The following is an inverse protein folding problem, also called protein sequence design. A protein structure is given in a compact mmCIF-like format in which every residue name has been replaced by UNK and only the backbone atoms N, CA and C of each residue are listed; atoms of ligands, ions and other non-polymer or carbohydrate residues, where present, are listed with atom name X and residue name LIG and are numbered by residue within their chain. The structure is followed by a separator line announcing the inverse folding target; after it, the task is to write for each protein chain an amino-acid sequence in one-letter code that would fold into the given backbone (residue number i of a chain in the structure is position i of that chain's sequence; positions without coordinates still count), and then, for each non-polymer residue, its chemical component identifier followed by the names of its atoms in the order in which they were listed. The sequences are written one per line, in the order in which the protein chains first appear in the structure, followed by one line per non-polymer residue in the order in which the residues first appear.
data_IF_421656545592
#
_entry.id   IF_421656545592
#
_cell.length_a   1.000
_cell.length_b   1.000
_cell.length_c   1.000
_cell.angle_alpha   90.00
_cell.angle_beta   90.00
_cell.angle_gamma   90.00
#
_symmetry.space_group_name_H-M   'P 1'
#
loop_
_entity.id
_entity.type
_entity.pdbx_description
1 polymer ?
#
# COMPACT_ATOMS: atom_id res chain seq x y z
N UNK A 1 13.16 1.21 21.53
CA UNK A 1 11.88 0.06 21.36
C UNK A 1 10.83 1.01 21.48
N UNK A 2 10.21 0.61 20.29
CA UNK A 2 8.79 1.74 19.66
C UNK A 2 7.70 0.23 19.58
N UNK A 3 7.05 1.02 20.79
CA UNK A 3 5.69 0.09 20.45
C UNK A 3 4.50 1.25 20.21
N UNK A 4 3.85 -0.11 19.30
CA UNK A 4 2.46 0.78 18.51
C UNK A 4 1.58 -0.10 18.96
N UNK A 5 1.18 -0.08 20.60
CA UNK A 5 0.29 -0.74 21.20
C UNK A 5 -1.36 -0.43 20.74
N UNK A 6 -1.71 -1.20 19.66
CA UNK A 6 -3.56 -0.91 20.06
C UNK A 6 -3.70 -2.41 20.44
N UNK A 7 -4.45 -1.73 21.92
CA UNK A 7 -5.14 -2.12 22.89
C UNK A 7 -6.73 -2.55 22.67
N UNK A 8 -7.00 -3.96 22.17
CA UNK A 8 -8.35 -4.39 21.89
C UNK A 8 -8.73 -4.47 23.42
N UNK A 9 -9.67 -4.26 23.19
CA UNK A 9 -10.59 -4.81 24.72
C UNK A 9 -11.97 -5.44 24.34
N UNK A 10 -11.55 -6.91 24.37
CA UNK A 10 -12.92 -7.89 24.90
C UNK A 10 -13.00 -8.65 26.06
N UNK A 11 -14.08 -8.54 27.01
CA UNK A 11 -14.04 -8.78 27.78
C UNK A 11 -12.99 -8.98 28.74
N UNK A 12 -12.24 -8.32 29.87
CA UNK A 12 -11.32 -8.77 30.72
C UNK A 12 -10.36 -9.70 30.26
N UNK A 13 -9.71 -9.43 28.73
CA UNK A 13 -8.70 -10.00 28.52
C UNK A 13 -8.40 -9.12 27.25
N UNK A 14 -6.87 -8.46 27.90
CA UNK A 14 -6.44 -7.19 26.58
C UNK A 14 -5.42 -8.49 25.75
N UNK A 15 -5.62 -8.61 24.90
CA UNK A 15 -4.81 -9.77 23.75
C UNK A 15 -3.98 -8.46 23.17
N UNK A 16 -2.80 -8.50 22.92
CA UNK A 16 -1.93 -7.08 21.94
C UNK A 16 -2.01 -7.81 21.27
N UNK A 17 -2.02 -6.95 20.04
CA UNK A 17 -2.75 -6.86 18.61
C UNK A 17 -1.42 -6.90 17.57
N UNK A 18 -0.34 -6.21 18.31
CA UNK A 18 1.62 -6.02 17.59
C UNK A 18 1.89 -6.92 19.17
N UNK A 19 3.26 -7.05 18.35
CA UNK A 19 4.53 -7.48 19.40
C UNK A 19 6.12 -6.69 18.49
N UNK A 20 6.65 -6.04 19.68
CA UNK A 20 7.68 -5.58 20.08
C UNK A 20 9.12 -6.30 19.64
N UNK A 21 9.59 -6.13 18.39
CA UNK A 21 10.58 -6.89 17.72
C UNK A 21 11.75 -6.36 17.53
N UNK A 22 13.20 -6.83 17.78
CA UNK A 22 13.91 -6.31 17.33
C UNK A 22 14.20 -6.21 15.80
N UNK A 23 15.11 -5.56 15.26
CA UNK A 23 15.99 -6.06 13.54
C UNK A 23 16.70 -7.07 13.71
N UNK A 24 17.39 -7.83 14.41
CA UNK A 24 18.05 -9.02 14.62
C UNK A 24 16.89 -10.44 14.73
N UNK A 25 16.06 -10.07 15.62
CA UNK A 25 15.07 -10.91 15.34
C UNK A 25 14.16 -11.29 14.22
N UNK A 26 13.72 -10.32 13.53
CA UNK A 26 12.97 -10.19 12.60
C UNK A 26 13.24 -11.21 11.31
N UNK A 27 15.00 -10.68 11.20
CA UNK A 27 15.93 -10.81 10.24
C UNK A 27 16.39 -12.50 10.34
N UNK A 28 16.19 -13.25 11.67
CA UNK A 28 16.45 -14.57 11.90
C UNK A 28 15.06 -15.09 11.28
N UNK A 29 14.28 -14.41 11.30
CA UNK A 29 12.91 -15.45 10.95
C UNK A 29 12.76 -15.32 9.39
N UNK A 30 13.15 -14.10 8.67
CA UNK A 30 13.25 -14.13 7.20
C UNK A 30 14.09 -15.16 7.16
N UNK A 31 15.74 -15.42 7.61
CA UNK A 31 16.20 -16.24 7.07
C UNK A 31 15.82 -17.67 7.25
N UNK A 32 15.00 -17.55 8.24
CA UNK A 32 14.63 -19.06 8.67
C UNK A 32 13.76 -19.53 7.40
N UNK A 33 12.44 -18.71 6.98
CA UNK A 33 11.28 -18.64 6.31
C UNK A 33 12.11 -18.81 4.85
N UNK A 34 13.32 -18.75 4.53
CA UNK A 34 13.93 -18.29 3.01
C UNK A 34 13.88 -19.20 2.62
N UNK A 35 13.81 -20.83 3.07
CA UNK A 35 13.86 -21.67 2.37
C UNK A 35 12.44 -22.29 1.92
N UNK A 36 11.19 -21.46 2.60
CA UNK A 36 9.81 -21.41 1.59
C UNK A 36 9.75 -20.69 0.35
N UNK A 37 11.06 -19.42 0.53
CA UNK A 37 10.51 -19.09 -1.25
C UNK A 37 11.17 -19.00 -2.60
N UNK A 38 10.99 -20.13 -2.57
CA UNK A 38 11.65 -21.11 -4.11
C UNK A 38 12.54 -20.49 -4.83
N UNK A 39 13.44 -19.49 -4.12
CA UNK A 39 14.32 -18.02 -4.89
C UNK A 39 13.30 -16.99 -6.11
N UNK A 40 12.12 -17.02 -5.48
CA UNK A 40 11.50 -16.01 -6.17
C UNK A 40 10.62 -15.15 -5.14
N UNK A 41 10.94 -15.34 -3.49
CA UNK A 41 9.84 -14.69 -2.65
C UNK A 41 11.03 -13.64 -2.02
N UNK A 42 10.28 -13.02 -1.10
CA UNK A 42 10.90 -11.82 -0.40
C UNK A 42 10.22 -11.12 0.65
N UNK A 43 10.43 -10.29 1.45
CA UNK A 43 10.04 -9.92 2.72
C UNK A 43 9.11 -8.72 1.56
N UNK A 44 7.68 -8.76 2.47
CA UNK A 44 6.90 -7.78 1.83
C UNK A 44 6.34 -6.50 3.31
N UNK A 45 6.78 -5.64 3.17
CA UNK A 45 6.57 -4.58 4.55
C UNK A 45 4.79 -4.24 4.33
N UNK A 46 4.29 -4.23 4.91
CA UNK A 46 2.78 -3.85 5.00
C UNK A 46 1.93 -3.78 6.69
N UNK A 47 0.66 -2.89 6.20
CA UNK A 47 -0.39 -3.35 7.49
C UNK A 47 -0.93 -2.05 8.23
N UNK A 48 -0.69 -1.01 8.96
CA UNK A 48 -0.94 0.03 8.78
C UNK A 48 -0.36 1.00 7.29
N UNK A 49 0.60 1.75 7.76
CA UNK A 49 1.54 1.89 7.08
C UNK A 49 2.92 2.06 7.63
N UNK A 50 4.07 0.94 7.11
CA UNK A 50 5.06 0.53 7.35
C UNK A 50 6.20 1.88 7.81
N UNK A 51 5.75 2.59 6.82
CA UNK A 51 6.74 4.60 6.99
C UNK A 51 6.67 4.95 8.34
N UNK A 52 5.29 4.90 9.17
CA UNK A 52 5.10 5.14 10.37
C UNK A 52 6.06 4.63 11.52
N UNK A 53 6.67 4.09 11.49
CA UNK A 53 8.02 3.23 12.04
C UNK A 53 9.03 3.52 11.49
N UNK A 54 9.35 4.69 10.26
CA UNK A 54 10.52 4.69 9.81
C UNK A 54 12.04 4.13 10.17
N UNK A 55 12.38 4.24 11.34
CA UNK A 55 13.72 3.76 11.70
C UNK A 55 13.91 2.33 11.94
N UNK A 56 12.66 1.87 12.58
CA UNK A 56 12.91 0.64 12.47
C UNK A 56 12.75 -0.22 10.63
N UNK A 57 11.72 0.06 9.96
CA UNK A 57 11.80 -0.20 8.86
C UNK A 57 13.10 0.12 7.84
N UNK A 58 13.64 1.42 7.84
CA UNK A 58 14.63 1.15 7.14
C UNK A 58 15.78 0.79 7.73
N UNK A 59 16.05 0.21 9.04
CA UNK A 59 16.80 -0.49 9.57
C UNK A 59 16.81 -1.85 9.15
N UNK A 60 15.46 -2.32 9.40
CA UNK A 60 15.80 -3.76 8.57
C UNK A 60 15.22 -3.61 6.74
N UNK A 61 15.40 -3.10 5.74
CA UNK A 61 15.44 -2.88 5.07
C UNK A 61 16.92 -2.75 4.63
N UNK A 62 17.57 -1.78 5.42
CA UNK A 62 19.15 -2.35 4.91
C UNK A 62 19.88 -3.56 5.72
N UNK A 63 19.40 -4.22 6.30
CA UNK A 63 20.20 -5.81 6.56
C UNK A 63 19.11 -6.60 5.67
N UNK A 64 17.62 -6.53 4.90
CA UNK A 64 17.71 -7.05 4.11
C UNK A 64 18.19 -7.04 2.67
N UNK A 65 18.82 -5.78 1.99
CA UNK A 65 19.74 -5.56 1.01
C UNK A 65 21.17 -6.61 1.52
N UNK A 66 21.24 -6.05 2.61
CA UNK A 66 22.95 -7.12 2.93
C UNK A 66 22.66 -8.38 2.96
N UNK A 67 21.47 -8.52 2.90
CA UNK A 67 21.22 -10.36 3.08
C UNK A 67 20.72 -10.54 1.58
N UNK A 68 20.47 -10.06 0.66
CA UNK A 68 20.18 -10.16 -0.29
C UNK A 68 19.00 -10.63 -0.80
N UNK A 69 17.58 -10.19 0.65
CA UNK A 69 16.82 -10.39 0.65
C UNK A 69 15.58 -9.45 -0.46
N UNK A 70 14.91 -9.93 -1.31
CA UNK A 70 13.98 -8.70 -2.20
C UNK A 70 12.72 -8.47 -1.04
N UNK A 71 13.26 -6.75 -1.30
CA UNK A 71 11.76 -6.32 -0.99
C UNK A 71 10.76 -5.59 -1.25
N UNK A 72 9.31 -5.82 -0.95
CA UNK A 72 8.48 -4.88 -1.08
C UNK A 72 7.72 -4.17 -0.18
N UNK A 73 7.18 -3.26 -0.60
CA UNK A 73 6.40 -2.13 -0.10
C UNK A 73 4.94 -1.91 0.08
N UNK A 74 4.19 -1.73 1.13
CA UNK A 74 2.93 -0.85 0.67
C UNK A 74 2.78 -0.11 1.84
N UNK A 75 2.22 1.15 0.70
CA UNK A 75 2.26 2.36 1.39
C UNK A 75 1.30 3.82 1.13
N UNK A 76 0.52 4.05 1.84
CA UNK A 76 -0.34 5.41 1.44
C UNK A 76 0.49 6.27 0.34
N UNK A 77 1.88 6.60 1.44
CA UNK A 77 2.56 7.69 0.26
C UNK A 77 2.30 9.03 1.06
N UNK A 78 1.72 9.25 2.11
CA UNK A 78 1.43 10.35 2.81
C UNK A 78 2.39 10.73 4.36
N UNK A 79 3.74 10.81 3.74
CA UNK A 79 5.40 11.08 4.17
C UNK A 79 5.52 12.25 4.13
N UNK A 80 6.36 12.79 4.81
CA UNK A 80 7.48 13.89 4.21
C UNK A 80 8.68 13.41 3.20
N UNK A 81 8.79 13.77 2.03
CA UNK A 81 9.00 13.61 0.55
C UNK A 81 10.56 13.10 0.85
N UNK A 82 11.20 13.07 1.97
CA UNK A 82 12.71 12.77 2.35
C UNK A 82 12.84 11.84 2.67
N UNK A 83 11.90 11.86 4.05
CA UNK A 83 11.25 10.21 4.35
C UNK A 83 10.99 9.21 3.71
N UNK A 84 10.26 9.33 2.96
CA UNK A 84 9.54 8.82 1.57
C UNK A 84 10.59 8.18 0.80
N UNK A 85 11.72 9.31 0.19
CA UNK A 85 12.24 8.65 -0.84
C UNK A 85 13.78 8.08 -0.19
N UNK A 86 13.94 8.61 0.83
CA UNK A 86 15.14 7.44 1.58
C UNK A 86 14.86 6.20 2.32
N UNK A 87 13.22 5.56 2.54
CA UNK A 87 13.04 4.15 2.32
C UNK A 87 13.22 3.62 0.98
N UNK A 88 12.54 4.13 0.04
CA UNK A 88 12.39 3.83 -1.11
C UNK A 88 13.84 3.15 -1.17
N UNK A 89 14.94 3.95 -1.04
CA UNK A 89 15.91 3.48 -1.72
C UNK A 89 16.27 2.26 -1.17
N UNK A 90 15.64 1.53 -0.64
CA UNK A 90 16.23 0.12 -0.33
C UNK A 90 15.10 -1.17 -0.08
N UNK A 91 14.05 -0.35 -1.08
CA UNK A 91 12.78 -1.40 -1.75
C UNK A 91 13.28 -1.36 -3.19
N UNK A 92 12.86 -2.81 -3.29
CA UNK A 92 12.88 -3.30 -4.67
C UNK A 92 11.59 -3.23 -5.38
N UNK A 93 10.07 -3.36 -4.74
CA UNK A 93 8.82 -3.33 -5.03
C UNK A 93 8.01 -2.19 -4.36
N UNK A 94 7.42 -1.51 -5.14
CA UNK A 94 5.99 -0.87 -4.14
C UNK A 94 5.21 -0.51 -4.91
N UNK A 95 3.97 -0.72 -3.84
CA UNK A 95 2.84 -0.68 -4.44
C UNK A 95 2.71 1.40 -3.43
N UNK A 96 1.95 1.62 -4.29
CA UNK A 96 1.81 3.03 -3.25
C UNK A 96 -0.01 3.21 -4.43
N UNK A 97 -0.40 3.92 -2.71
CA UNK A 97 -1.99 4.12 -2.71
C UNK A 97 -2.23 5.06 -3.18
N UNK A 98 -3.05 5.21 -4.60
CA UNK A 98 -3.19 6.31 -4.96
C UNK A 98 -5.49 6.40 -5.32
N UNK A 99 -5.89 6.94 -4.28
CA UNK A 99 -7.32 6.59 -4.17
C UNK A 99 -8.15 7.44 -4.96
N UNK A 100 -8.10 8.64 -4.82
CA UNK A 100 -8.54 9.61 -5.84
C UNK A 100 -8.02 10.63 -6.15
N UNK A 101 -8.42 11.14 -7.68
CA UNK A 101 -6.99 12.42 -8.00
C UNK A 101 -8.00 13.65 -7.57
N UNK A 102 -9.31 13.75 -7.18
CA UNK A 102 -10.01 15.11 -6.61
C UNK A 102 -9.36 15.06 -5.25
N UNK A 103 -8.54 15.94 -4.59
CA UNK A 103 -8.05 15.83 -3.71
C UNK A 103 -8.63 16.56 -2.28
N UNK A 104 -9.76 16.95 -2.55
CA UNK A 104 -11.74 17.37 -1.74
C UNK A 104 -11.77 15.87 -1.07
N UNK A 105 -11.97 15.26 -2.60
CA UNK A 105 -13.10 13.87 -2.05
C UNK A 105 -11.94 12.45 -1.79
N UNK A 106 -10.68 12.94 -2.06
CA UNK A 106 -9.89 12.10 -1.34
C UNK A 106 -9.30 12.47 0.38
N UNK A 107 -9.67 13.60 0.66
CA UNK A 107 -9.85 13.89 2.30
C UNK A 107 -10.59 13.57 2.69
N UNK A 108 -11.87 13.48 2.29
CA UNK A 108 -13.16 13.57 2.73
C UNK A 108 -12.84 12.07 3.00
N UNK A 109 -12.58 10.92 2.64
CA UNK A 109 -12.47 9.57 2.60
C UNK A 109 -11.32 9.08 3.39
N UNK A 110 -10.30 9.49 3.31
CA UNK A 110 -8.90 9.41 3.68
C UNK A 110 -8.66 9.95 5.15
N UNK A 111 -9.55 11.22 5.31
CA UNK A 111 -8.73 11.90 6.25
C UNK A 111 -7.53 13.23 5.97
N UNK A 112 -6.66 13.02 4.78
CA UNK A 112 -6.01 14.03 4.50
C UNK A 112 -5.74 14.24 2.88
N UNK A 113 -5.21 15.36 2.14
CA UNK A 113 -5.29 15.69 0.77
C UNK A 113 -4.58 14.76 -0.04
N UNK A 114 -4.72 14.80 -1.01
CA UNK A 114 -3.46 14.15 -1.85
C UNK A 114 -2.18 14.58 -2.38
N UNK A 115 -2.48 16.22 -2.40
CA UNK A 115 -1.05 16.54 -3.52
C UNK A 115 0.20 15.95 -2.85
N UNK A 116 0.39 15.57 -1.35
CA UNK A 116 1.99 15.30 -0.93
C UNK A 116 1.77 13.90 -1.64
N UNK A 117 1.00 13.34 -1.24
CA UNK A 117 1.01 11.81 -2.26
C UNK A 117 1.36 11.93 -3.60
N UNK A 118 0.86 12.74 -4.31
CA UNK A 118 0.92 12.56 -5.89
C UNK A 118 2.26 13.44 -5.83
N UNK A 119 3.25 14.48 -4.84
CA UNK A 119 4.23 14.98 -5.31
C UNK A 119 5.27 13.73 -4.88
N UNK A 120 5.12 12.63 -4.27
CA UNK A 120 5.90 11.96 -3.92
C UNK A 120 6.23 10.75 -4.47
N UNK A 121 5.14 10.13 -5.40
CA UNK A 121 5.22 9.18 -6.57
C UNK A 121 5.88 9.94 -7.26
N UNK A 122 5.57 11.21 -7.94
CA UNK A 122 6.45 12.29 -8.98
C UNK A 122 7.78 11.77 -8.56
N UNK A 123 7.93 12.27 -7.80
CA UNK A 123 9.56 12.74 -6.98
C UNK A 123 10.01 11.72 -7.12
N UNK A 124 9.72 10.27 -6.44
CA UNK A 124 10.33 8.50 -6.63
C UNK A 124 10.08 8.13 -8.56
N UNK A 125 9.10 8.71 -9.16
CA UNK A 125 9.48 7.99 -10.73
C UNK A 125 10.23 8.64 -11.32
N UNK A 126 10.76 9.96 -11.11
CA UNK A 126 11.74 10.67 -11.56
C UNK A 126 12.98 10.39 -11.26
N UNK A 127 13.27 10.10 -10.39
CA UNK A 127 14.67 9.95 -9.59
C UNK A 127 15.32 8.51 -10.37
N UNK A 128 16.39 8.41 -9.89
CA UNK A 128 17.36 6.88 -10.22
C UNK A 128 16.89 6.05 -9.56
N UNK A 129 15.89 5.70 -8.90
CA UNK A 129 15.45 4.89 -7.80
C UNK A 129 14.87 3.30 -9.21
N UNK A 130 16.02 2.35 -8.52
CA UNK A 130 16.11 1.38 -10.16
C UNK A 130 14.46 0.15 -9.52
N UNK A 131 13.83 0.41 -8.59
CA UNK A 131 13.02 -0.37 -8.37
C UNK A 131 11.87 -0.16 -9.02
N UNK A 132 10.34 -1.04 -8.62
CA UNK A 132 9.58 -1.23 -9.62
C UNK A 132 8.47 -0.20 -8.71
N UNK A 133 7.35 0.38 -8.93
CA UNK A 133 6.54 1.43 -8.54
C UNK A 133 5.11 1.15 -9.44
N UNK A 134 4.21 0.32 -8.91
CA UNK A 134 2.68 0.12 -9.07
C UNK A 134 1.90 0.70 -8.64
N UNK A 135 1.03 2.02 -8.56
CA UNK A 135 -0.01 2.67 -8.13
C UNK A 135 -1.18 1.41 -7.97
N UNK A 136 -2.01 2.00 -7.21
CA UNK A 136 -2.52 1.13 -6.51
C UNK A 136 -4.06 1.92 -5.94
N UNK A 137 -5.19 1.24 -6.41
CA UNK A 137 -6.44 1.71 -5.59
C UNK A 137 -7.33 0.85 -5.65
N UNK A 138 -7.74 0.60 -3.66
CA UNK A 138 -9.06 -0.15 -4.06
C UNK A 138 -10.34 0.56 -4.35
N UNK A 139 -11.37 -0.21 -5.30
CA UNK A 139 -12.60 0.36 -5.87
C UNK A 139 -13.84 0.12 -4.84
N UNK A 140 -14.01 1.87 -4.67
CA UNK A 140 -15.04 1.54 -4.02
C UNK A 140 -16.26 2.35 -4.35
N UNK A 141 -17.59 1.72 -4.31
CA UNK A 141 -18.72 2.10 -4.85
C UNK A 141 -18.87 3.53 -4.63
N UNK A 142 -19.31 4.56 -5.43
CA UNK A 142 -19.54 5.74 -5.49
C UNK A 142 -18.66 6.73 -4.57
N UNK A 143 -16.85 6.57 -4.29
CA UNK A 143 -16.53 7.36 -4.38
C UNK A 143 -15.13 7.45 -5.45
N UNK A 144 -14.25 6.31 -5.75
CA UNK A 144 -13.31 6.17 -6.74
C UNK A 144 -13.64 5.72 -8.01
N UNK A 145 -15.03 4.68 -7.82
CA UNK A 145 -15.05 4.00 -9.29
C UNK A 145 -15.62 4.40 -10.77
N UNK A 146 -15.37 5.66 -10.87
CA UNK A 146 -15.68 6.07 -11.89
C UNK A 146 -15.01 6.31 -13.36
N UNK A 147 -14.95 6.38 -14.47
CA UNK A 147 -14.62 6.33 -15.54
C UNK A 147 -13.76 7.66 -15.63
N UNK A 148 -13.88 8.80 -14.81
CA UNK A 148 -13.51 10.04 -15.09
C UNK A 148 -11.86 10.25 -13.82
N UNK A 149 -12.56 9.46 -12.58
CA UNK A 149 -11.02 9.43 -11.59
C UNK A 149 -10.08 8.62 -12.64
N UNK A 150 -10.63 7.38 -12.76
CA UNK A 150 -9.42 6.04 -13.66
C UNK A 150 -9.16 6.98 -14.99
N UNK A 151 -9.46 8.04 -15.20
CA UNK A 151 -8.78 8.85 -16.78
C UNK A 151 -7.62 9.69 -16.38
N UNK A 152 -8.02 10.46 -14.94
CA UNK A 152 -7.28 11.54 -14.08
C UNK A 152 -6.35 10.43 -13.47
N UNK A 153 -6.05 9.58 -13.36
CA UNK A 153 -4.68 8.49 -12.80
C UNK A 153 -4.67 8.51 -13.93
N UNK A 154 -4.51 7.77 -14.86
CA UNK A 154 -3.76 7.57 -16.17
C UNK A 154 -3.64 8.79 -16.67
N UNK A 155 -3.45 9.73 -16.81
CA UNK A 155 -3.23 11.15 -17.34
C UNK A 155 -1.68 11.32 -15.99
N UNK A 156 -2.22 11.75 -15.06
CA UNK A 156 -1.08 11.81 -14.08
C UNK A 156 -0.30 10.58 -14.40
N UNK A 157 -0.39 9.42 -14.09
CA UNK A 157 0.56 8.45 -14.56
C UNK A 157 1.75 8.79 -15.69
N UNK A 158 0.90 8.99 -16.97
CA UNK A 158 1.41 9.88 -18.28
C UNK A 158 2.25 10.39 -17.96
N UNK A 159 2.08 11.73 -17.25
CA UNK A 159 2.97 12.79 -16.81
C UNK A 159 3.92 12.79 -16.30
N UNK A 160 4.40 11.27 -14.82
CA UNK A 160 5.57 11.17 -14.54
C UNK A 160 6.04 9.41 -14.81
N UNK A 161 5.72 9.48 -16.31
CA UNK A 161 6.43 8.24 -17.07
C UNK A 161 5.65 6.88 -16.53
N UNK A 162 4.76 6.75 -15.58
CA UNK A 162 4.11 5.40 -14.83
C UNK A 162 3.37 4.78 -16.05
N UNK A 163 2.95 3.58 -15.70
CA UNK A 163 2.89 2.59 -16.66
C UNK A 163 2.28 1.51 -16.15
N UNK A 164 2.01 1.16 -14.94
CA UNK A 164 1.42 0.46 -14.45
C UNK A 164 0.43 0.76 -13.06
N UNK A 165 -1.13 -0.22 -12.85
CA UNK A 165 -2.10 0.28 -12.17
C UNK A 165 -2.54 -0.85 -11.38
N UNK A 166 -3.01 -1.11 -10.38
CA UNK A 166 -3.64 -2.43 -9.70
C UNK A 166 -5.03 -1.96 -9.17
N UNK A 167 -5.92 -2.49 -9.77
CA UNK A 167 -7.54 -2.42 -8.66
C UNK A 167 -7.80 -3.68 -8.32
N UNK A 168 -7.72 -2.58 -6.71
CA UNK A 168 -8.12 -3.64 -5.59
C UNK A 168 -9.50 -4.15 -5.62
N UNK A 169 -9.90 -5.07 -5.69
CA UNK A 169 -11.60 -5.30 -5.30
C UNK A 169 -11.93 -4.92 -3.79
N UNK A 170 -12.68 -3.88 -3.19
CA UNK A 170 -13.20 -3.49 -1.96
C UNK A 170 -13.90 -4.75 -1.42
N UNK A 171 -13.54 -5.01 -0.03
CA UNK A 171 -13.83 -6.48 0.59
C UNK A 171 -14.03 -5.81 2.28
N UNK A 172 -14.62 -6.41 2.84
CA UNK A 172 -15.28 -5.80 4.42
C UNK A 172 -14.06 -6.91 5.64
N UNK A 173 -12.83 -6.56 5.05
CA UNK A 173 -11.69 -7.54 6.11
C UNK A 173 -11.66 -6.61 7.09
N UNK A 174 -11.57 -5.41 7.12
CA UNK A 174 -11.45 -4.31 7.54
C UNK A 174 -12.44 -4.45 9.44
N UNK A 175 -13.61 -4.87 9.03
CA UNK A 175 -15.04 -4.66 10.03
C UNK A 175 -14.32 -5.14 11.43
N UNK A 176 -13.53 -6.67 11.45
CA UNK A 176 -12.85 -7.21 12.79
C UNK A 176 -12.24 -5.99 13.65
N UNK A 177 -11.42 -5.18 12.93
CA UNK A 177 -10.70 -4.74 13.32
C UNK A 177 -11.34 -3.56 14.22
N UNK A 178 -12.20 -2.87 13.47
CA UNK A 178 -13.10 -1.58 14.05
C UNK A 178 -13.51 -1.95 14.98
N UNK A 179 -14.85 -3.70 15.04
CA UNK A 179 -15.44 -3.88 15.75
C UNK A 179 -14.18 -4.02 17.22
N UNK A 180 -13.49 -4.74 16.92
CA UNK A 180 -12.09 -4.57 17.96
C UNK A 180 -11.70 -3.65 18.97
N UNK A 181 -11.46 -2.54 18.05
CA UNK A 181 -11.34 -1.05 18.62
C UNK A 181 -13.16 -0.44 19.33
N UNK A 182 -13.68 -1.12 19.55
CA UNK A 182 -14.98 -0.33 19.84
C UNK A 182 -15.47 0.44 18.91
N UNK A 183 -15.29 0.69 17.57
CA UNK A 183 -15.84 1.53 16.76
C UNK A 183 -16.57 0.88 15.65
N UNK A 184 -17.35 1.54 14.88
CA UNK A 184 -18.19 1.27 14.03
C UNK A 184 -17.36 1.44 13.10
N UNK A 185 -17.71 -0.03 11.69
CA UNK A 185 -16.69 0.45 10.53
C UNK A 185 -18.11 1.41 9.42
N UNK A 186 -16.98 2.56 8.77
CA UNK A 186 -17.96 3.29 8.27
C UNK A 186 -18.11 2.47 7.27
N UNK A 187 -17.59 1.75 6.54
CA UNK A 187 -17.90 1.28 5.30
C UNK A 187 -18.49 -0.17 5.52
N UNK A 188 -19.49 -0.64 6.47
CA UNK A 188 -19.91 -1.59 6.74
C UNK A 188 -21.58 -1.94 5.94
N UNK A 189 -21.78 -1.36 5.62
CA UNK A 189 -23.22 -0.87 4.73
C UNK A 189 -22.25 -0.86 2.86
N UNK A 190 -21.14 -1.04 2.36
CA UNK A 190 -20.75 -1.12 1.12
C UNK A 190 -20.47 -3.23 0.93
N UNK A 191 -20.92 -3.17 0.14
CA UNK A 191 -20.72 -4.68 -0.63
C UNK A 191 -19.44 -4.63 -1.30
N UNK A 192 -18.76 -6.06 -1.80
CA UNK A 192 -18.17 -6.09 -1.81
C UNK A 192 -17.73 -5.44 -3.62
N UNK A 193 -17.12 -5.12 -4.60
CA UNK A 193 -16.62 -4.85 -5.50
C UNK A 193 -17.17 -5.68 -6.66
N UNK A 194 -18.28 -5.37 -7.68
CA UNK A 194 -18.57 -6.56 -8.72
C UNK A 194 -17.55 -6.59 -9.67
N UNK A 195 -17.35 -7.82 -10.07
CA UNK A 195 -15.99 -8.00 -11.02
C UNK A 195 -16.71 -7.61 -12.58
N UNK A 196 -17.81 -7.10 -12.73
CA UNK A 196 -18.24 -6.51 -14.53
C UNK A 196 -17.71 -5.10 -13.70
N UNK A 197 -17.44 -4.46 -12.79
CA UNK A 197 -17.23 -2.57 -12.22
C UNK A 197 -15.84 -2.91 -12.41
N UNK A 198 -15.02 -3.54 -11.81
CA UNK A 198 -13.81 -4.12 -12.32
C UNK A 198 -13.18 -3.89 -13.28
N UNK A 199 -13.79 -4.70 -14.21
CA UNK A 199 -13.34 -5.20 -15.36
C UNK A 199 -13.78 -3.85 -16.96
N UNK A 200 -15.07 -3.20 -16.31
CA UNK A 200 -14.86 -2.28 -17.09
C UNK A 200 -13.93 -0.64 -16.68
N UNK A 201 -13.17 -0.85 -15.29
CA UNK A 201 -12.58 0.24 -14.70
C UNK A 201 -11.07 0.03 -15.65
N UNK A 202 -10.67 -1.60 -15.50
CA UNK A 202 -9.94 -1.78 -15.95
C UNK A 202 -9.13 -1.65 -17.37
N UNK A 203 -10.50 -1.88 -18.44
CA UNK A 203 -10.57 -1.86 -19.65
C UNK A 203 -10.37 -0.14 -20.12
N UNK A 204 -10.92 0.95 -19.07
CA UNK A 204 -10.63 2.61 -19.32
C UNK A 204 -9.33 2.55 -19.10
N UNK A 205 -8.70 1.81 -18.12
CA UNK A 205 -7.04 2.05 -18.23
C UNK A 205 -6.37 1.60 -19.29
N UNK A 206 -6.41 0.32 -19.53
CA UNK A 206 -6.08 -0.25 -20.43
C UNK A 206 -6.20 0.42 -22.23
N UNK A 207 -7.31 1.01 -22.67
CA UNK A 207 -7.73 2.17 -23.72
C UNK A 207 -6.65 3.16 -23.37
N UNK A 208 -6.52 3.70 -22.39
CA UNK A 208 -5.49 4.63 -22.22
C UNK A 208 -3.90 3.58 -22.11
N UNK A 209 -3.57 2.91 -22.58
CA UNK A 209 -2.36 2.81 -22.53
C UNK A 209 -1.88 2.31 -20.85
N UNK A 210 -2.20 2.24 -20.13
CA UNK A 210 -1.82 1.87 -18.67
C UNK A 210 -2.23 0.14 -18.67
N UNK A 211 -1.12 -0.32 -18.07
CA UNK A 211 -0.97 -2.09 -17.66
C UNK A 211 -2.02 -1.87 -16.50
N UNK A 212 -3.19 -2.32 -16.61
CA UNK A 212 -3.63 -2.63 -15.21
C UNK A 212 -3.99 -3.80 -15.07
N UNK A 213 -3.84 -3.95 -13.57
CA UNK A 213 -4.04 -5.88 -13.12
C UNK A 213 -5.54 -5.62 -11.79
N UNK A 214 -5.94 -6.51 -11.63
CA UNK A 214 -6.87 -7.01 -11.43
C UNK A 214 -6.58 -7.90 -9.57
N UNK A 215 -7.31 -7.29 -8.34
CA UNK A 215 -6.26 -8.01 -7.46
C UNK A 215 -5.06 -8.46 -7.32
N UNK A 216 -5.08 -9.94 -7.33
CA UNK A 216 -3.47 -10.67 -6.92
C UNK A 216 -3.20 -10.60 -8.59
N UNK A 217 -3.23 -10.22 -9.44
CA UNK A 217 -2.52 -10.51 -10.78
C UNK A 217 -1.64 -10.09 -11.19
N UNK A 218 -1.41 -8.85 -10.34
CA UNK A 218 -0.22 -8.33 -10.72
C UNK A 218 1.32 -9.15 -10.70
N UNK A 219 2.02 -9.52 -11.75
CA UNK A 219 2.83 -10.14 -11.75
C UNK A 219 4.23 -9.65 -10.89
N UNK A 220 4.78 -10.38 -10.18
CA UNK A 220 5.88 -10.12 -9.01
C UNK A 220 7.34 -10.39 -9.71
#
# INVERSE_FOLDING_TARGET
MFSVACFLTVHEHFVPASRDMKVSELMKIFDRDRHYWSGKGGATFSGGDPMYQKDFLQAVLKECRNAYIHTAIETSGFFPQETYLTTMKYVDFAFNDLKHMDSDKHKEKTGVPNELILANIAALAQSDWPGRLVLRSPVIEGFNDSKENMAAIAEFMHSVGLTEFNLLPFHRLGDSKWKSCGMVYPYSMYEATPPEKLEALQKVLLDLGIKAYVGSDTPF
#
